data_IF_362261158569
#
_entry.id   IF_362261158569
#
_cell.length_a   1.000
_cell.length_b   1.000
_cell.length_c   1.000
_cell.angle_alpha   90.00
_cell.angle_beta   90.00
_cell.angle_gamma   90.00
#
_symmetry.space_group_name_H-M   'P 1'
#
loop_
_entity.id
_entity.type
_entity.pdbx_description
1 polymer ?
#
# COMPACT_ATOMS: atom_id res chain seq x y z
N UNK A 1 -57.65 34.45 29.62
CA UNK A 1 -57.38 35.54 29.86
C UNK A 1 -55.81 34.83 30.29
N UNK A 2 -54.55 35.65 29.71
CA UNK A 2 -53.35 35.34 29.14
C UNK A 2 -52.75 35.33 27.67
N UNK A 3 -52.26 36.31 27.45
CA UNK A 3 -51.88 36.90 25.60
C UNK A 3 -50.26 36.04 25.43
N UNK A 4 -50.27 36.00 23.93
CA UNK A 4 -49.38 35.65 23.04
C UNK A 4 -48.82 36.89 23.16
N UNK A 5 -47.51 36.61 23.37
CA UNK A 5 -46.43 38.26 22.82
C UNK A 5 -45.38 37.46 21.84
N UNK A 6 -45.37 37.70 20.65
CA UNK A 6 -43.97 37.57 19.82
C UNK A 6 -43.53 39.07 19.92
N UNK A 7 -41.63 38.48 20.18
CA UNK A 7 -41.18 39.80 19.52
C UNK A 7 -40.13 39.53 18.34
N UNK A 8 -40.54 39.79 17.44
CA UNK A 8 -39.85 39.72 16.18
C UNK A 8 -38.38 41.08 16.13
N UNK A 9 -37.57 40.60 15.54
CA UNK A 9 -36.55 41.69 15.41
C UNK A 9 -36.17 41.36 13.91
N UNK A 10 -36.62 42.23 12.71
CA UNK A 10 -36.02 41.98 11.44
C UNK A 10 -35.57 43.61 11.31
N UNK A 11 -34.89 43.68 10.04
CA UNK A 11 -34.40 44.89 9.25
C UNK A 11 -33.23 45.83 9.95
N UNK A 12 -32.51 45.65 9.00
CA UNK A 12 -31.75 46.77 7.63
C UNK A 12 -31.80 47.80 8.03
N UNK A 13 -31.15 49.19 7.78
CA UNK A 13 -30.45 49.03 6.54
C UNK A 13 -28.77 49.90 7.22
N UNK A 14 -27.95 50.35 6.29
CA UNK A 14 -27.41 50.46 4.52
C UNK A 14 -26.23 49.93 4.38
N UNK A 15 -25.94 50.56 2.90
CA UNK A 15 -24.59 50.66 2.06
C UNK A 15 -23.95 52.07 2.79
N UNK A 16 -22.57 52.00 2.37
CA UNK A 16 -22.19 53.24 2.33
C UNK A 16 -20.73 52.58 1.18
N UNK A 17 -21.27 53.69 0.28
CA UNK A 17 -20.03 52.90 -1.07
C UNK A 17 -18.77 53.96 -1.22
N UNK A 18 -18.09 53.90 -2.21
CA UNK A 18 -17.26 54.89 -2.78
C UNK A 18 -15.62 55.28 -1.96
N UNK A 19 -14.61 54.95 -3.04
CA UNK A 19 -14.30 55.06 -4.76
C UNK A 19 -13.34 55.58 -5.23
N UNK A 20 -13.14 54.66 -6.05
CA UNK A 20 -11.65 55.70 -6.62
C UNK A 20 -9.73 54.95 -6.64
N UNK A 21 -9.09 54.55 -7.21
CA UNK A 21 -9.23 54.36 -8.95
C UNK A 21 -7.60 54.08 -9.42
N UNK A 22 -7.56 53.46 -10.58
CA UNK A 22 -7.05 53.12 -11.51
C UNK A 22 -5.21 52.93 -10.91
N UNK A 23 -4.64 52.42 -11.83
CA UNK A 23 -3.56 53.03 -12.88
C UNK A 23 -2.96 51.57 -14.07
N UNK A 24 -3.78 51.66 -15.07
CA UNK A 24 -3.09 51.51 -16.24
C UNK A 24 -1.92 50.77 -16.28
N UNK A 25 -2.12 49.44 -17.37
CA UNK A 25 -1.21 48.76 -18.42
C UNK A 25 0.20 49.47 -18.93
N UNK A 26 0.90 48.99 -19.35
CA UNK A 26 2.09 48.73 -19.96
C UNK A 26 2.83 47.76 -20.57
N UNK A 27 2.24 47.79 -22.19
CA UNK A 27 3.77 46.81 -22.36
C UNK A 27 5.05 47.64 -23.03
N UNK A 28 5.94 46.54 -22.98
CA UNK A 28 6.85 46.83 -24.51
C UNK A 28 7.79 46.09 -24.31
N UNK A 29 8.16 45.47 -25.44
CA UNK A 29 9.81 45.15 -25.25
C UNK A 29 11.00 45.56 -25.72
N UNK A 30 11.91 44.93 -25.66
CA UNK A 30 13.52 45.26 -26.33
C UNK A 30 14.48 44.58 -26.48
N UNK A 31 15.05 43.84 -26.98
CA UNK A 31 16.34 43.94 -27.27
C UNK A 31 17.57 44.53 -26.64
N UNK A 32 19.11 43.65 -26.78
CA UNK A 32 19.85 43.11 -27.80
C UNK A 32 21.25 41.92 -27.25
N UNK A 33 20.98 41.13 -28.60
CA UNK A 33 22.31 40.78 -28.87
C UNK A 33 24.14 40.93 -28.55
N UNK A 34 23.96 39.78 -28.69
CA UNK A 34 26.00 39.45 -29.43
C UNK A 34 25.56 37.32 -29.15
N UNK A 35 26.09 37.00 -30.84
CA UNK A 35 26.62 37.65 -32.16
C UNK A 35 27.29 36.47 -32.68
N UNK A 36 26.69 35.92 -33.98
CA UNK A 36 27.47 35.26 -34.52
C UNK A 36 29.02 34.40 -34.34
N UNK A 37 29.30 33.08 -35.06
CA UNK A 37 28.99 32.21 -36.44
C UNK A 37 29.91 31.15 -36.69
N UNK A 38 29.21 30.38 -37.09
CA UNK A 38 28.91 29.72 -38.94
C UNK A 38 28.51 28.69 -39.27
N UNK A 39 27.47 29.14 -40.08
CA UNK A 39 27.29 27.96 -40.95
C UNK A 39 28.44 26.86 -41.46
N UNK A 40 28.07 25.77 -41.54
CA UNK A 40 28.47 24.87 -43.25
C UNK A 40 27.49 24.02 -42.79
N UNK A 41 26.67 23.80 -43.73
CA UNK A 41 25.66 22.24 -44.38
C UNK A 41 26.23 21.78 -45.80
N UNK A 42 26.51 20.30 -45.83
CA UNK A 42 26.62 19.91 -47.04
C UNK A 42 26.90 18.32 -46.57
N UNK A 43 26.64 17.40 -47.31
CA UNK A 43 25.99 16.64 -48.39
C UNK A 43 25.41 15.32 -48.10
N UNK A 44 24.86 14.96 -49.20
CA UNK A 44 24.52 13.44 -49.55
C UNK A 44 26.16 12.63 -49.89
N UNK A 45 25.42 11.24 -50.12
CA UNK A 45 25.76 10.11 -51.21
C UNK A 45 27.18 9.71 -50.06
N UNK A 46 26.96 8.33 -49.74
CA UNK A 46 26.99 6.95 -50.74
C UNK A 46 28.09 6.82 -51.36
N UNK A 47 28.52 5.61 -50.98
CA UNK A 47 28.81 4.36 -52.09
C UNK A 47 30.04 3.29 -51.17
N UNK A 48 29.85 1.97 -51.58
CA UNK A 48 30.97 1.00 -51.26
C UNK A 48 32.08 1.06 -52.00
N UNK A 49 33.35 0.43 -51.54
CA UNK A 49 33.62 -0.37 -52.56
C UNK A 49 34.83 -1.93 -51.77
N UNK A 50 33.79 -2.77 -52.37
CA UNK A 50 34.78 -3.65 -52.26
C UNK A 50 35.99 -3.82 -53.41
N UNK A 51 36.87 -4.47 -53.47
CA UNK A 51 37.61 -5.74 -54.07
C UNK A 51 38.78 -6.51 -53.02
N UNK A 52 38.55 -8.15 -52.86
CA UNK A 52 39.11 -9.46 -54.13
C UNK A 52 40.19 -9.52 -53.45
N UNK A 53 40.84 -10.50 -53.50
CA UNK A 53 40.96 -11.98 -53.32
C UNK A 53 41.57 -13.02 -52.92
N UNK A 54 41.85 -13.79 -52.12
CA UNK A 54 42.36 -15.28 -52.46
C UNK A 54 43.45 -15.56 -52.06
N UNK A 55 44.01 -16.39 -51.40
CA UNK A 55 44.95 -17.43 -51.13
C UNK A 55 44.53 -18.49 -49.60
N UNK A 56 44.87 -19.89 -51.01
CA UNK A 56 44.58 -21.39 -49.65
C UNK A 56 45.73 -21.60 -48.41
N UNK A 57 44.97 -22.32 -47.62
CA UNK A 57 45.81 -23.37 -46.68
C UNK A 57 45.75 -23.22 -45.18
N UNK A 58 44.90 -24.34 -44.85
CA UNK A 58 44.22 -25.28 -43.67
C UNK A 58 45.46 -25.17 -42.55
N UNK A 59 44.56 -24.46 -41.71
CA UNK A 59 45.15 -25.30 -40.20
C UNK A 59 43.80 -25.13 -39.40
N UNK A 60 44.16 -26.09 -38.74
CA UNK A 60 42.58 -26.63 -37.79
C UNK A 60 42.16 -25.59 -36.60
N UNK A 61 41.57 -24.76 -36.20
CA UNK A 61 40.98 -24.17 -34.96
C UNK A 61 39.71 -24.49 -34.62
N UNK A 62 39.72 -25.79 -33.46
CA UNK A 62 38.39 -25.74 -32.70
C UNK A 62 37.23 -24.91 -32.51
N UNK A 63 36.24 -25.76 -33.50
CA UNK A 63 34.69 -25.31 -33.43
C UNK A 63 34.39 -25.05 -32.06
N UNK A 64 34.44 -24.40 -31.15
CA UNK A 64 34.14 -24.20 -30.06
C UNK A 64 32.17 -24.01 -29.85
N UNK A 65 31.42 -24.90 -30.39
CA UNK A 65 30.11 -25.24 -30.50
C UNK A 65 29.11 -24.48 -29.65
N UNK A 66 28.50 -23.60 -30.18
CA UNK A 66 27.35 -22.90 -29.90
C UNK A 66 26.33 -23.72 -29.12
N UNK A 67 26.88 -24.23 -28.19
CA UNK A 67 25.89 -24.86 -26.85
C UNK A 67 24.89 -23.35 -27.04
N UNK A 68 24.02 -23.16 -27.55
CA UNK A 68 22.67 -22.36 -27.17
C UNK A 68 21.65 -23.21 -26.06
N UNK A 69 22.05 -23.23 -25.01
CA UNK A 69 21.67 -24.16 -23.98
C UNK A 69 20.22 -23.79 -24.40
N UNK A 70 19.17 -24.98 -24.83
CA UNK A 70 17.81 -24.75 -24.76
C UNK A 70 17.21 -24.28 -23.47
N UNK A 71 16.48 -23.07 -22.77
CA UNK A 71 15.66 -22.96 -22.39
C UNK A 71 14.65 -23.88 -22.31
N UNK A 72 14.51 -24.73 -21.63
CA UNK A 72 13.76 -25.84 -20.89
C UNK A 72 12.47 -25.32 -20.94
N UNK A 73 11.20 -25.25 -21.48
CA UNK A 73 10.34 -24.18 -21.33
C UNK A 73 9.09 -25.08 -20.00
N UNK A 74 10.21 -26.17 -19.44
CA UNK A 74 9.20 -27.26 -18.27
C UNK A 74 9.63 -26.23 -16.90
N UNK A 75 10.29 -25.06 -16.67
CA UNK A 75 9.93 -24.50 -15.74
C UNK A 75 8.77 -23.26 -14.94
N UNK A 76 7.52 -23.59 -16.20
CA UNK A 76 6.14 -23.69 -15.60
C UNK A 76 5.90 -24.82 -14.75
N UNK A 77 6.55 -24.80 -13.30
CA UNK A 77 5.69 -25.34 -12.28
C UNK A 77 4.34 -25.08 -12.04
N UNK A 78 3.43 -26.14 -12.22
CA UNK A 78 2.04 -25.93 -12.33
C UNK A 78 1.66 -25.74 -10.98
N UNK A 79 1.28 -24.15 -10.81
CA UNK A 79 0.39 -23.56 -9.75
C UNK A 79 -0.43 -24.44 -9.28
N UNK A 80 -0.30 -25.46 -8.11
CA UNK A 80 -1.13 -26.38 -7.47
C UNK A 80 -2.38 -25.41 -7.06
N UNK A 81 -3.29 -24.62 -7.45
CA UNK A 81 -4.45 -24.23 -7.43
C UNK A 81 -5.80 -25.03 -6.99
N UNK A 82 -5.80 -25.35 -5.98
CA UNK A 82 -7.40 -25.82 -5.76
C UNK A 82 -8.52 -25.04 -6.06
N UNK A 83 -9.22 -26.13 -6.70
CA UNK A 83 -10.61 -25.79 -7.44
C UNK A 83 -11.45 -25.67 -6.50
N UNK A 84 -12.34 -24.04 -5.93
CA UNK A 84 -12.90 -24.21 -5.16
C UNK A 84 -14.43 -23.22 -5.21
N UNK A 85 -15.85 -23.55 -4.89
CA UNK A 85 -16.34 -22.83 -5.22
C UNK A 85 -16.62 -21.42 -5.06
N UNK A 86 -17.72 -20.67 -5.75
CA UNK A 86 -17.81 -18.97 -5.50
C UNK A 86 -18.34 -19.01 -3.74
N UNK A 87 -18.99 -19.63 -3.13
CA UNK A 87 -19.67 -19.69 -1.93
C UNK A 87 -18.14 -19.85 -0.89
N UNK A 88 -17.14 -20.31 -1.55
CA UNK A 88 -16.02 -20.50 0.03
C UNK A 88 -14.69 -19.55 -0.32
N UNK A 89 -15.06 -18.55 -1.42
CA UNK A 89 -14.47 -17.21 -0.98
C UNK A 89 -14.59 -16.17 0.14
N UNK A 90 -13.52 -15.83 0.41
CA UNK A 90 -13.65 -14.96 1.57
C UNK A 90 -12.06 -13.69 1.57
N UNK A 91 -12.40 -12.64 2.04
CA UNK A 91 -11.18 -11.85 1.79
C UNK A 91 -10.27 -12.47 2.61
N UNK A 92 -8.99 -11.61 1.73
CA UNK A 92 -8.01 -12.51 2.01
C UNK A 92 -7.53 -14.00 0.67
N UNK A 93 -8.17 -14.38 0.67
CA UNK A 93 -8.27 -15.65 -0.87
C UNK A 93 -7.86 -14.88 -1.97
N UNK A 94 -6.45 -15.93 -2.50
CA UNK A 94 -5.89 -15.07 -3.61
C UNK A 94 -6.80 -16.32 -4.70
N UNK A 95 -7.18 -15.84 -6.01
CA UNK A 95 -7.27 -16.52 -6.85
C UNK A 95 -6.88 -16.50 -8.17
N UNK A 96 -6.73 -17.25 -9.09
CA UNK A 96 -6.37 -17.41 -10.54
C UNK A 96 -7.99 -17.32 -11.54
N UNK A 97 -7.45 -16.19 -12.35
CA UNK A 97 -8.65 -16.39 -13.21
C UNK A 97 -8.02 -15.21 -14.92
N UNK A 98 -8.18 -15.46 -16.03
CA UNK A 98 -8.03 -15.53 -17.10
C UNK A 98 -6.42 -15.31 -16.90
N UNK A 99 -4.94 -16.33 -16.41
CA UNK A 99 -3.89 -16.23 -16.05
C UNK A 99 -3.62 -14.86 -15.82
N UNK A 100 -4.18 -14.46 -14.68
CA UNK A 100 -4.44 -13.22 -13.43
C UNK A 100 -4.31 -13.53 -12.23
N UNK A 101 -3.69 -13.36 -12.00
CA UNK A 101 -3.86 -13.04 -9.84
C UNK A 101 -4.40 -12.47 -9.38
N UNK A 102 -5.17 -12.28 -8.72
CA UNK A 102 -6.76 -11.33 -7.87
C UNK A 102 -6.24 -12.13 -6.94
N UNK A 103 -5.92 -10.83 -5.58
CA UNK A 103 -6.52 -10.77 -4.24
C UNK A 103 -7.70 -10.32 -4.21
N UNK A 104 -8.77 -11.33 -2.79
CA UNK A 104 -10.05 -10.90 -2.76
C UNK A 104 -10.14 -9.71 -1.75
N UNK A 105 -10.36 -8.48 -2.10
CA UNK A 105 -10.62 -7.71 -1.02
C UNK A 105 -11.50 -7.55 -0.15
N UNK A 106 -13.23 -8.17 -0.59
CA UNK A 106 -14.35 -7.87 -0.29
C UNK A 106 -15.45 -9.20 -1.26
N UNK A 107 -16.18 -9.25 -0.52
CA UNK A 107 -17.82 -10.77 -0.99
C UNK A 107 -18.75 -10.28 0.08
N UNK A 108 -19.74 -9.45 -1.02
CA UNK A 108 -20.89 -9.53 -0.76
C UNK A 108 -21.97 -10.84 -1.56
N UNK A 109 -22.29 -11.43 -0.76
CA UNK A 109 -23.59 -12.06 -0.83
C UNK A 109 -24.55 -11.84 -0.75
N UNK A 110 -25.23 -12.07 -2.12
CA UNK A 110 -26.96 -11.63 -2.51
C UNK A 110 -27.73 -12.69 -2.53
N UNK A 111 -28.39 -12.74 -1.79
CA UNK A 111 -29.71 -13.65 -1.96
C UNK A 111 -31.18 -12.87 -2.86
N UNK A 112 -31.52 -13.14 -3.81
CA UNK A 112 -32.17 -12.28 -4.64
C UNK A 112 -34.14 -13.51 -4.09
N UNK A 113 -34.83 -13.48 -3.70
CA UNK A 113 -35.76 -14.21 -3.20
C UNK A 113 -36.76 -15.04 -4.03
N UNK A 114 -36.05 -14.62 -5.70
CA UNK A 114 -37.05 -15.90 -6.13
C UNK A 114 -35.78 -15.91 -7.51
N UNK A 115 -34.56 -16.14 -7.24
CA UNK A 115 -33.48 -15.79 -8.18
C UNK A 115 -31.99 -17.02 -7.68
N UNK A 116 -30.98 -17.44 -8.39
CA UNK A 116 -29.69 -18.16 -7.73
C UNK A 116 -28.84 -17.04 -7.25
N UNK A 117 -28.29 -17.03 -5.92
CA UNK A 117 -27.79 -16.58 -5.13
C UNK A 117 -26.44 -16.19 -6.29
N UNK A 118 -26.37 -14.85 -6.15
CA UNK A 118 -24.59 -14.43 -6.80
C UNK A 118 -23.73 -13.50 -5.76
N UNK A 119 -22.69 -13.90 -5.96
CA UNK A 119 -21.60 -13.39 -5.23
C UNK A 119 -21.03 -11.98 -5.88
N UNK A 120 -21.56 -10.96 -5.46
CA UNK A 120 -20.65 -9.80 -6.07
C UNK A 120 -18.91 -9.91 -5.24
N UNK A 121 -17.98 -10.41 -6.04
CA UNK A 121 -16.58 -10.18 -5.37
C UNK A 121 -15.89 -8.95 -5.50
N UNK A 122 -15.35 -8.14 -5.28
CA UNK A 122 -14.08 -6.94 -5.66
C UNK A 122 -12.53 -7.73 -5.44
N UNK A 123 -12.21 -8.10 -6.58
CA UNK A 123 -10.72 -8.49 -6.57
C UNK A 123 -9.76 -7.07 -6.97
N UNK A 124 -8.97 -7.89 -6.47
CA UNK A 124 -7.16 -6.42 -6.75
C UNK A 124 -6.19 -7.26 -7.74
N UNK A 125 -5.92 -6.69 -8.80
CA UNK A 125 -4.90 -7.10 -9.50
C UNK A 125 -3.66 -7.11 -8.88
N UNK A 126 -2.90 -8.62 -8.89
CA UNK A 126 -1.96 -8.35 -7.78
C UNK A 126 -0.33 -7.43 -8.77
N UNK A 127 -0.60 -7.51 -10.05
CA UNK A 127 0.41 -6.92 -10.51
C UNK A 127 0.55 -5.57 -10.98
N UNK A 128 -0.99 -5.38 -11.12
CA UNK A 128 -1.37 -3.77 -11.59
C UNK A 128 -1.64 -2.91 -10.56
N UNK A 129 -2.17 -3.90 -9.13
CA UNK A 129 -2.87 -2.93 -8.18
C UNK A 129 -4.32 -2.45 -8.83
N UNK A 130 -5.31 -2.52 -9.77
CA UNK A 130 -5.96 -2.47 -9.92
C UNK A 130 -7.43 -2.83 -9.33
N UNK A 131 -8.52 -2.11 -8.79
CA UNK A 131 -9.59 -3.14 -8.50
C UNK A 131 -10.45 -3.57 -10.04
N UNK A 132 -11.15 -4.68 -9.32
CA UNK A 132 -12.36 -4.62 -10.44
C UNK A 132 -13.12 -5.59 -9.62
N UNK A 133 -14.26 -5.16 -9.94
CA UNK A 133 -15.51 -6.01 -9.65
C UNK A 133 -16.24 -6.86 -10.51
N UNK A 134 -16.25 -7.75 -9.73
CA UNK A 134 -16.83 -9.30 -10.72
C UNK A 134 -18.09 -10.00 -9.98
N UNK A 135 -19.11 -10.77 -10.57
CA UNK A 135 -20.16 -11.46 -10.00
C UNK A 135 -19.99 -12.24 -10.26
N UNK A 136 -20.31 -13.49 -9.38
CA UNK A 136 -19.63 -15.33 -9.72
C UNK A 136 -20.91 -15.85 -8.62
N UNK A 137 -21.62 -17.11 -9.36
CA UNK A 137 -22.03 -18.02 -9.49
C UNK A 137 -21.90 -18.86 -8.35
N UNK A 138 -22.87 -19.44 -7.23
CA UNK A 138 -22.37 -20.05 -6.16
C UNK A 138 -21.83 -21.49 -6.29
N UNK A 139 -22.26 -21.73 -7.50
CA UNK A 139 -21.46 -23.04 -7.80
C UNK A 139 -20.52 -22.96 -8.83
N UNK A 140 -20.10 -21.87 -9.15
CA UNK A 140 -18.70 -21.59 -10.23
C UNK A 140 -17.40 -21.70 -9.51
N UNK A 141 -16.23 -22.94 -10.70
CA UNK A 141 -15.72 -23.14 -9.97
C UNK A 141 -14.36 -21.99 -10.19
N UNK A 142 -13.86 -21.61 -8.96
CA UNK A 142 -12.89 -20.69 -8.79
C UNK A 142 -11.42 -21.57 -8.85
N UNK A 143 -10.37 -20.90 -9.30
CA UNK A 143 -9.04 -21.63 -8.93
C UNK A 143 -8.30 -21.05 -7.63
N UNK A 144 -8.44 -20.99 -6.21
CA UNK A 144 -7.67 -20.50 -5.33
C UNK A 144 -6.28 -20.91 -5.12
N UNK A 145 -5.14 -20.23 -5.50
CA UNK A 145 -4.14 -20.17 -5.28
C UNK A 145 -3.67 -20.18 -3.74
N UNK A 146 -2.71 -21.04 -3.68
CA UNK A 146 -2.16 -21.16 -2.12
C UNK A 146 -0.97 -20.43 -1.98
N UNK A 147 -0.94 -19.22 -0.82
CA UNK A 147 -0.15 -18.35 -0.14
C UNK A 147 0.73 -18.90 0.57
N UNK A 148 1.77 -18.48 0.67
CA UNK A 148 2.89 -18.92 1.80
C UNK A 148 2.86 -17.83 3.02
N UNK A 149 2.55 -17.84 4.21
CA UNK A 149 2.62 -17.04 5.14
C UNK A 149 3.79 -16.84 5.59
N UNK A 150 5.05 -16.22 5.49
CA UNK A 150 6.13 -16.35 6.08
C UNK A 150 6.26 -15.36 7.47
N UNK A 151 7.33 -15.71 8.61
CA UNK A 151 7.60 -14.49 9.42
C UNK A 151 8.92 -14.18 9.08
N UNK A 152 8.57 -12.95 9.45
CA UNK A 152 9.95 -12.20 8.97
C UNK A 152 10.37 -11.23 10.39
N UNK A 153 11.47 -10.64 10.36
CA UNK A 153 11.78 -9.73 11.37
C UNK A 153 11.65 -8.04 10.93
N UNK A 154 11.17 -7.13 11.20
CA UNK A 154 10.94 -6.08 10.58
C UNK A 154 12.57 -5.13 11.27
N UNK A 155 13.25 -4.33 10.67
CA UNK A 155 14.61 -3.66 11.05
C UNK A 155 14.20 -2.23 11.08
N UNK A 156 13.34 -1.71 10.17
CA UNK A 156 13.33 -0.07 9.61
C UNK A 156 12.82 0.47 8.70
N UNK A 157 11.98 1.08 8.59
CA UNK A 157 11.38 1.99 7.25
C UNK A 157 11.99 3.39 7.12
N UNK A 158 12.45 3.01 5.14
CA UNK A 158 12.73 4.15 4.83
C UNK A 158 12.20 5.26 4.99
N UNK A 159 12.91 6.74 4.39
CA UNK A 159 11.95 7.82 4.18
C UNK A 159 11.06 7.72 2.91
N UNK A 160 11.12 6.65 2.36
CA UNK A 160 10.15 6.97 1.17
C UNK A 160 8.91 5.75 1.54
N UNK A 161 8.85 5.47 2.65
CA UNK A 161 7.83 4.78 3.42
C UNK A 161 7.81 3.36 2.52
N UNK A 162 8.97 2.81 2.43
CA UNK A 162 9.19 1.56 2.17
C UNK A 162 9.89 0.61 3.53
N UNK A 163 8.89 -0.49 4.15
CA UNK A 163 9.40 -1.26 5.03
C UNK A 163 10.32 -2.09 4.88
N UNK A 164 11.62 -2.22 5.51
CA UNK A 164 12.51 -3.06 5.03
C UNK A 164 12.77 -4.38 6.20
N UNK A 165 12.27 -5.12 5.50
CA UNK A 165 12.03 -6.62 6.46
C UNK A 165 13.19 -7.69 5.95
N UNK A 166 13.48 -8.62 7.23
CA UNK A 166 14.24 -9.38 6.96
C UNK A 166 13.49 -11.11 7.46
N UNK A 167 14.23 -11.96 6.56
CA UNK A 167 13.48 -13.83 6.70
C UNK A 167 14.62 -14.27 7.78
N UNK A 168 13.79 -14.51 8.58
CA UNK A 168 15.04 -15.30 10.14
C UNK A 168 15.60 -16.90 9.80
N UNK A 169 15.27 -17.20 8.22
CA UNK A 169 15.90 -18.41 8.31
C UNK A 169 17.04 -17.96 7.01
N UNK A 170 16.78 -17.17 5.86
CA UNK A 170 17.57 -17.65 5.06
C UNK A 170 18.34 -15.97 4.64
N UNK A 171 18.26 -14.84 5.77
CA UNK A 171 18.66 -13.72 6.06
C UNK A 171 18.51 -12.91 5.18
N UNK A 172 17.45 -13.18 4.04
CA UNK A 172 17.38 -12.30 2.73
C UNK A 172 16.44 -10.85 3.15
N UNK A 173 16.54 -9.72 2.57
CA UNK A 173 16.06 -8.50 2.71
C UNK A 173 14.83 -8.78 1.47
N UNK A 174 13.89 -7.91 2.30
CA UNK A 174 12.67 -7.99 1.07
C UNK A 174 11.91 -6.81 2.10
N UNK A 175 11.55 -5.39 1.01
CA UNK A 175 11.11 -4.18 0.83
C UNK A 175 9.94 -4.56 0.74
N UNK A 176 9.18 -4.07 1.51
CA UNK A 176 7.24 -4.00 1.64
C UNK A 176 6.90 -2.79 1.68
N UNK A 177 5.77 -2.37 0.62
CA UNK A 177 5.71 -0.78 0.72
C UNK A 177 4.28 -0.98 2.35
N UNK A 178 4.91 0.40 3.04
CA UNK A 178 3.89 0.83 4.33
C UNK A 178 2.56 0.50 3.96
N UNK A 179 1.95 0.68 2.61
CA UNK A 179 0.64 0.60 2.47
C UNK A 179 -0.28 -0.32 2.96
N UNK A 180 0.81 -1.92 2.80
CA UNK A 180 0.00 -3.31 2.89
C UNK A 180 0.28 -3.57 4.36
N UNK A 181 0.64 -2.78 5.28
CA UNK A 181 0.58 -2.50 6.89
C UNK A 181 -0.81 -1.72 7.07
N UNK A 182 -1.00 -0.99 6.14
CA UNK A 182 -2.16 0.13 6.34
C UNK A 182 -1.88 0.99 7.95
N UNK A 183 -2.84 0.78 9.08
CA UNK A 183 -3.04 1.67 9.67
C UNK A 183 -2.28 0.77 10.93
N UNK A 184 -1.31 -0.79 10.94
CA UNK A 184 -1.25 -1.16 11.81
C UNK A 184 0.95 -1.25 11.53
N UNK A 185 1.25 -0.39 10.57
CA UNK A 185 2.67 0.47 10.26
C UNK A 185 3.10 1.05 11.58
N UNK A 186 1.58 1.96 12.26
CA UNK A 186 2.30 2.62 13.40
C UNK A 186 2.44 1.58 14.45
N UNK A 187 2.00 0.33 14.76
CA UNK A 187 2.75 0.12 15.39
C UNK A 187 4.19 -1.09 15.09
N UNK A 188 4.72 -0.70 14.09
CA UNK A 188 5.98 -1.11 13.98
C UNK A 188 7.14 -0.75 14.73
N UNK A 189 7.92 -2.21 15.62
CA UNK A 189 8.94 -1.26 16.38
C UNK A 189 10.30 -2.54 16.33
N UNK A 190 11.32 -1.76 15.82
CA UNK A 190 12.59 -2.60 15.71
C UNK A 190 12.67 -3.84 16.42
N UNK A 191 13.56 -5.02 15.53
CA UNK A 191 13.25 -6.60 16.05
C UNK A 191 11.81 -6.74 16.34
N UNK A 192 10.85 -6.59 15.47
CA UNK A 192 9.72 -7.01 15.88
C UNK A 192 8.91 -8.20 14.80
N UNK A 193 8.66 -9.33 15.15
CA UNK A 193 8.32 -10.24 14.50
C UNK A 193 7.08 -10.37 13.84
N UNK A 194 6.89 -10.09 12.12
CA UNK A 194 5.36 -9.99 11.22
C UNK A 194 5.45 -10.88 10.71
N UNK A 195 4.13 -10.89 9.94
CA UNK A 195 4.19 -12.11 9.34
C UNK A 195 3.55 -11.57 7.35
N UNK A 196 3.95 -12.09 6.90
CA UNK A 196 3.82 -11.77 5.37
C UNK A 196 3.43 -12.92 4.76
N UNK A 197 2.18 -12.79 3.90
CA UNK A 197 2.08 -12.87 3.10
C UNK A 197 2.80 -12.97 1.73
N UNK A 198 3.54 -13.98 1.15
CA UNK A 198 4.48 -13.72 -0.09
C UNK A 198 3.83 -14.87 -1.25
N UNK A 199 3.82 -14.01 -2.20
CA UNK A 199 3.39 -15.14 -3.63
C UNK A 199 4.35 -15.02 -4.44
N UNK A 200 5.42 -15.84 -5.30
CA UNK A 200 5.78 -15.92 -6.01
C UNK A 200 7.32 -14.82 -5.76
N UNK A 201 7.64 -14.30 -4.99
CA UNK A 201 8.46 -13.71 -4.55
C UNK A 201 8.05 -11.89 -4.26
N UNK A 202 6.56 -11.22 -4.91
CA UNK A 202 5.41 -10.45 -4.30
C UNK A 202 4.74 -10.88 -3.28
N UNK A 203 5.26 -9.59 -2.13
CA UNK A 203 4.48 -9.43 -1.21
C UNK A 203 2.92 -8.94 -1.20
N UNK A 204 1.76 -9.85 -0.53
CA UNK A 204 0.69 -9.40 -0.87
C UNK A 204 -0.05 -8.54 -0.06
N UNK A 205 0.64 -9.28 1.20
CA UNK A 205 -0.47 -8.58 2.69
C UNK A 205 0.44 -8.99 3.43
N UNK A 206 0.80 -8.02 4.70
CA UNK A 206 1.44 -7.62 5.76
C UNK A 206 0.67 -7.08 7.38
N UNK A 207 0.96 -8.71 8.10
CA UNK A 207 0.26 -8.23 9.31
C UNK A 207 1.41 -8.19 10.63
N UNK A 208 0.78 -7.53 11.90
CA UNK A 208 1.31 -6.95 12.78
C UNK A 208 0.75 -8.27 13.91
N UNK A 209 1.60 -8.82 14.61
CA UNK A 209 1.18 -9.45 16.05
C UNK A 209 -0.15 -8.94 16.44
N UNK A 210 -1.16 -9.22 16.97
CA UNK A 210 -2.17 -9.18 17.48
C UNK A 210 -2.22 -8.11 18.89
N UNK A 211 -0.60 -8.79 19.63
CA UNK A 211 -0.51 -7.98 20.80
C UNK A 211 1.21 -7.10 21.03
N UNK A 212 0.85 -5.94 20.72
CA UNK A 212 2.86 -5.44 20.40
C UNK A 212 2.69 -4.47 22.23
N UNK A 213 3.87 -4.15 22.23
CA UNK A 213 4.09 -3.94 23.64
C UNK A 213 4.66 -2.30 23.35
N UNK A 214 3.65 -1.36 23.83
CA UNK A 214 4.50 0.47 23.37
C UNK A 214 5.13 0.67 24.49
N UNK A 215 5.78 1.78 24.69
CA UNK A 215 5.99 2.30 25.93
C UNK A 215 5.03 3.64 26.16
N UNK A 216 4.73 3.82 27.30
CA UNK A 216 3.81 5.28 27.10
C UNK A 216 4.66 6.42 27.41
N UNK A 217 4.54 7.40 26.93
CA UNK A 217 5.79 8.63 26.35
C UNK A 217 4.63 9.82 27.41
N UNK A 218 3.44 10.03 27.22
CA UNK A 218 2.71 10.95 27.93
C UNK A 218 1.40 10.51 28.48
N UNK A 219 0.92 11.06 29.58
CA UNK A 219 -0.45 10.53 30.47
C UNK A 219 -0.86 11.72 30.95
N UNK A 220 -1.89 11.97 30.80
CA UNK A 220 -2.71 13.06 31.33
C UNK A 220 -3.04 12.68 33.20
N UNK A 221 -3.03 13.63 33.35
CA UNK A 221 -3.05 13.69 34.76
C UNK A 221 -4.67 13.31 35.28
N UNK A 222 -5.07 12.33 36.06
CA UNK A 222 -6.26 11.84 36.40
C UNK A 222 -7.12 13.02 37.25
N UNK A 223 -8.96 12.97 36.55
CA UNK A 223 -9.89 14.30 36.81
C UNK A 223 -9.97 13.48 38.10
N UNK A 224 -9.57 14.20 39.32
CA UNK A 224 -10.06 13.99 40.86
C UNK A 224 -11.15 14.16 40.74
N UNK A 225 -12.96 13.74 39.93
CA UNK A 225 -13.83 13.59 40.33
C UNK A 225 -14.20 12.25 41.58
N UNK A 226 -15.89 13.04 42.01
CA UNK A 226 -16.32 11.68 42.91
C UNK A 226 -17.42 10.80 42.02
N UNK A 227 -16.27 9.84 41.08
CA UNK A 227 -17.43 9.04 40.06
C UNK A 227 -17.01 7.99 40.82
N UNK A 228 -18.19 7.17 41.03
CA UNK A 228 -18.10 5.36 41.10
C UNK A 228 -17.52 4.73 39.69
N UNK A 229 -17.88 5.12 38.72
CA UNK A 229 -17.43 4.56 37.45
C UNK A 229 -16.23 4.63 37.10
N UNK A 230 -15.27 3.69 37.04
CA UNK A 230 -13.50 3.51 36.44
C UNK A 230 -13.17 5.12 35.18
N UNK A 231 -13.15 6.31 35.23
CA UNK A 231 -12.90 6.96 33.86
C UNK A 231 -11.34 6.50 33.71
N UNK A 232 -11.92 6.02 32.11
CA UNK A 232 -10.39 6.02 31.58
C UNK A 232 -9.66 7.69 31.27
N UNK A 233 -8.30 7.61 31.56
CA UNK A 233 -7.57 8.65 30.76
C UNK A 233 -7.29 8.13 29.31
N UNK A 234 -6.68 9.48 29.10
CA UNK A 234 -5.60 9.13 27.30
C UNK A 234 -4.67 9.72 27.97
N UNK A 235 -3.39 8.51 27.11
CA UNK A 235 -2.07 8.59 26.90
C UNK A 235 -1.65 8.66 25.20
N UNK A 236 -0.30 9.06 25.66
CA UNK A 236 0.16 8.83 23.86
C UNK A 236 1.45 8.02 24.19
N UNK A 237 1.74 6.98 23.04
CA UNK A 237 2.85 6.09 23.30
C UNK A 237 3.25 7.02 22.58
N UNK A 238 4.87 6.60 22.45
CA UNK A 238 6.40 6.08 21.96
C UNK A 238 5.69 6.56 20.75
N UNK A 239 4.65 5.82 19.79
CA UNK A 239 4.42 5.93 18.42
C UNK A 239 3.34 7.14 17.86
N UNK A 240 3.62 7.94 18.88
CA UNK A 240 2.49 9.15 18.77
C UNK A 240 0.78 8.82 18.66
N UNK A 241 0.33 7.39 18.65
CA UNK A 241 -0.89 6.98 18.97
C UNK A 241 -1.45 7.94 20.30
N UNK A 242 -2.66 8.17 20.02
CA UNK A 242 -3.59 7.94 21.43
C UNK A 242 -4.34 7.43 22.00
N UNK A 243 -4.13 6.21 23.29
CA UNK A 243 -5.19 5.45 23.45
C UNK A 243 -6.14 6.00 25.00
N UNK A 244 -6.81 4.80 24.82
CA UNK A 244 -8.03 4.96 26.36
C UNK A 244 -7.05 4.22 27.53
N UNK A 245 -6.48 4.39 28.24
CA UNK A 245 -6.08 3.84 29.51
C UNK A 245 -6.19 4.00 30.59
N UNK A 246 -6.70 3.06 31.78
CA UNK A 246 -7.09 2.98 33.33
C UNK A 246 -6.04 4.32 34.04
N UNK A 247 -6.71 4.66 34.50
CA UNK A 247 -5.76 5.94 35.35
C UNK A 247 -4.88 5.54 36.42
N UNK A 248 -4.91 4.64 36.30
CA UNK A 248 -3.18 3.88 37.34
C UNK A 248 -2.02 3.90 36.21
N UNK A 249 -2.07 3.78 35.10
CA UNK A 249 -1.14 3.60 33.64
C UNK A 249 -0.29 5.05 34.12
N UNK A 250 1.11 4.58 34.37
CA UNK A 250 1.94 6.09 34.64
C UNK A 250 2.80 5.92 33.36
N UNK A 251 3.13 7.07 32.82
CA UNK A 251 4.29 7.46 31.88
C UNK A 251 5.86 6.89 32.27
N UNK A 252 6.19 6.45 31.00
CA UNK A 252 7.39 5.49 31.41
C UNK A 252 6.79 4.30 31.25
N UNK A 253 5.75 3.69 31.74
CA UNK A 253 5.70 2.15 32.14
C UNK A 253 4.89 1.93 30.53
N UNK A 254 5.51 0.02 30.29
CA UNK A 254 5.15 -0.68 28.87
C UNK A 254 3.67 -0.92 29.09
N UNK A 255 2.88 -1.10 28.52
CA UNK A 255 1.74 -1.58 28.15
C UNK A 255 1.34 -2.49 26.97
N UNK A 256 0.30 -3.31 27.16
CA UNK A 256 0.45 -4.34 25.78
C UNK A 256 -1.16 -3.66 25.30
N UNK A 257 -1.17 -3.69 23.88
CA UNK A 257 -1.98 -3.38 23.09
C UNK A 257 -2.77 -4.08 22.35
N UNK A 258 -3.91 -4.18 21.57
CA UNK A 258 -4.56 -5.04 20.53
C UNK A 258 -4.63 -4.23 19.68
N UNK A 259 -4.13 -4.57 18.51
CA UNK A 259 -3.56 -3.99 17.21
C UNK A 259 -4.84 -4.06 16.36
N UNK A 260 -5.88 -4.68 16.90
CA UNK A 260 -7.24 -4.88 16.30
C UNK A 260 -8.32 -3.37 16.64
N UNK A 261 -8.37 -2.98 17.55
CA UNK A 261 -9.04 -1.74 18.35
C UNK A 261 -8.37 -0.98 19.05
N UNK A 262 -7.05 -0.72 18.49
CA UNK A 262 -6.24 0.39 19.58
C UNK A 262 -6.70 0.59 21.01
N UNK A 263 -6.92 -1.29 21.85
CA UNK A 263 -7.58 -1.20 22.79
C UNK A 263 -5.94 -1.57 23.96
N UNK A 264 -6.38 -1.31 24.77
CA UNK A 264 -5.72 -1.64 26.15
C UNK A 264 -5.53 -2.72 26.83
N UNK A 265 -4.53 -3.78 26.71
CA UNK A 265 -5.30 -4.82 27.61
C UNK A 265 -4.98 -5.54 28.46
N UNK A 266 -3.17 -4.69 28.87
CA UNK A 266 -2.61 -5.12 30.28
C UNK A 266 -0.78 -3.70 30.30
N UNK A 267 -0.71 -4.15 31.72
CA UNK A 267 0.58 -3.61 31.72
C UNK A 267 1.62 -4.53 31.95
N UNK A 268 2.70 -4.46 31.03
CA UNK A 268 4.05 -5.33 31.57
C UNK A 268 4.29 -5.57 32.67
N UNK A 269 4.85 -6.02 33.55
CA UNK A 269 5.31 -6.29 34.57
C UNK A 269 6.62 -6.10 33.96
N UNK A 270 7.79 -5.29 34.27
CA UNK A 270 9.18 -5.30 34.18
C UNK A 270 9.94 -5.56 35.80
#
# INVERSE_FOLDING_TARGET
MGALAHVSKRLSWSLFSDSTSSCTTLRTALTSLFSCSSYATVSRSSSDPLPSPGRDGCAAAIGIFQRTLLQSPWFAIPTRGVKTSGSSLRPGNVIEKKDRIYEVVKVDHSHEGRGKATIKVELRDVDSGNKVSQRFGTEETVERVFVEAKPYIYMCTDRDGKVLLMDPGTLDQLEVNEELFGKNAKYLQDDMKVRVEVYNGIPLSASVPKHVTCIVKEAQPPVKGIGVTPREKVAVLDNGLSIKVPPHVLAGESVVIDTTDDSYVRRTKV
#
